data_IF_787447638363
#
_entry.id   IF_787447638363
#
_cell.length_a   1.000
_cell.length_b   1.000
_cell.length_c   1.000
_cell.angle_alpha   90.00
_cell.angle_beta   90.00
_cell.angle_gamma   90.00
#
_symmetry.space_group_name_H-M   'P 1'
#
loop_
_entity.id
_entity.type
_entity.pdbx_description
1 polymer ?
#
# COMPACT_ATOMS: atom_id res chain seq x y z
N UNK A 1 -10.65 19.07 -7.13
CA UNK A 1 -11.29 17.36 -7.08
C UNK A 1 -10.64 16.50 -7.27
N UNK A 2 -11.26 15.62 -6.74
CA UNK A 2 -10.80 14.42 -6.18
C UNK A 2 -10.68 13.62 -7.45
N UNK A 3 -9.89 12.88 -8.04
CA UNK A 3 -9.61 11.91 -8.77
C UNK A 3 -8.90 10.13 -8.52
N UNK A 4 -9.37 9.49 -9.19
CA UNK A 4 -9.10 8.11 -8.80
C UNK A 4 -9.48 7.23 -9.97
N UNK A 5 -8.14 5.94 -9.85
CA UNK A 5 -7.99 4.91 -11.23
C UNK A 5 -8.47 3.61 -10.39
N UNK A 6 -9.60 2.63 -11.08
CA UNK A 6 -9.95 1.78 -10.55
C UNK A 6 -9.97 0.78 -11.99
N UNK A 7 -9.90 -0.35 -11.59
CA UNK A 7 -9.66 -1.64 -12.10
C UNK A 7 -10.56 -2.42 -11.63
N UNK A 8 -11.32 -3.50 -12.74
CA UNK A 8 -12.41 -4.76 -12.65
C UNK A 8 -11.60 -5.66 -11.33
N UNK A 9 -12.15 -6.26 -10.47
CA UNK A 9 -11.99 -8.16 -10.30
C UNK A 9 -10.94 -8.21 -11.12
N UNK A 10 -9.66 -9.02 -10.48
CA UNK A 10 -8.86 -10.09 -10.93
C UNK A 10 -8.58 -11.10 -10.25
N UNK A 11 -8.45 -12.51 -10.33
CA UNK A 11 -6.96 -13.45 -9.59
C UNK A 11 -6.24 -12.44 -8.98
N UNK A 12 -5.70 -12.25 -9.47
CA UNK A 12 -4.19 -12.09 -9.48
C UNK A 12 -4.13 -10.55 -8.93
N UNK A 13 -4.83 -9.88 -8.79
CA UNK A 13 -5.34 -8.77 -8.06
C UNK A 13 -5.67 -8.68 -6.76
N UNK A 14 -6.16 -9.98 -5.93
CA UNK A 14 -6.68 -10.18 -5.06
C UNK A 14 -5.20 -10.55 -4.39
N UNK A 15 -4.33 -11.02 -4.39
CA UNK A 15 -2.94 -11.13 -3.85
C UNK A 15 -3.11 -12.89 -2.54
N UNK A 16 -4.31 -13.52 -2.50
CA UNK A 16 -4.62 -14.29 -1.76
C UNK A 16 -3.98 -15.50 -1.85
N UNK A 17 -2.98 -15.77 -0.66
CA UNK A 17 -1.83 -17.14 -0.97
C UNK A 17 -1.20 -17.21 -2.12
N UNK A 18 -0.70 -15.47 -2.23
CA UNK A 18 0.15 -15.44 -3.52
C UNK A 18 1.90 -14.81 -2.55
N UNK A 19 2.93 -14.57 -2.93
CA UNK A 19 4.21 -13.97 -3.03
C UNK A 19 3.88 -12.53 -3.73
N UNK A 20 4.07 -11.65 -3.51
CA UNK A 20 3.90 -10.36 -4.16
C UNK A 20 4.44 -9.10 -3.40
N UNK A 21 4.67 -8.20 -4.79
CA UNK A 21 5.13 -7.10 -4.29
C UNK A 21 4.72 -5.94 -5.08
N UNK A 22 4.68 -4.83 -3.83
CA UNK A 22 3.70 -3.15 -4.27
C UNK A 22 4.96 -2.39 -4.35
N UNK A 23 4.65 -1.37 -5.77
CA UNK A 23 5.55 -0.52 -6.01
C UNK A 23 4.38 0.83 -6.08
N UNK A 24 4.63 2.25 -5.76
CA UNK A 24 4.56 3.26 -6.08
C UNK A 24 5.36 4.75 -5.78
N UNK A 25 5.57 5.45 -6.99
CA UNK A 25 6.16 6.34 -6.23
C UNK A 25 4.71 7.19 -5.96
N UNK A 26 5.48 8.26 -4.89
CA UNK A 26 4.17 9.23 -3.96
C UNK A 26 4.88 10.52 -3.86
N UNK A 27 4.43 11.48 -4.08
CA UNK A 27 4.45 13.11 -3.65
C UNK A 27 3.57 13.53 -2.68
N UNK A 28 3.18 13.40 -1.91
CA UNK A 28 2.10 14.22 -0.65
C UNK A 28 2.36 15.35 -0.21
N UNK A 29 1.28 16.22 -0.77
CA UNK A 29 1.44 17.60 -0.29
C UNK A 29 0.59 17.79 0.85
N UNK A 30 0.15 17.12 2.01
CA UNK A 30 -0.52 16.96 2.86
C UNK A 30 -0.91 15.77 3.38
N UNK A 31 -0.38 15.08 4.54
CA UNK A 31 -1.26 14.12 5.25
C UNK A 31 -2.83 14.20 5.46
N UNK A 32 -3.77 13.02 5.25
CA UNK A 32 -5.09 12.92 5.52
C UNK A 32 -5.12 12.75 6.64
N UNK A 33 -5.74 13.35 7.51
CA UNK A 33 -5.69 13.74 8.69
C UNK A 33 -6.49 12.43 9.30
N UNK A 34 -7.46 11.75 8.77
CA UNK A 34 -8.50 10.55 9.06
C UNK A 34 -7.88 9.33 9.43
N UNK A 35 -7.21 9.16 8.50
CA UNK A 35 -6.60 7.68 8.62
C UNK A 35 -5.07 7.59 8.30
N UNK A 36 -5.25 8.53 6.47
CA UNK A 36 -4.19 8.25 5.55
C UNK A 36 -4.88 8.67 4.21
N UNK A 37 -3.40 8.34 3.39
CA UNK A 37 -3.57 8.44 1.87
C UNK A 37 -3.34 6.89 0.97
N UNK A 38 -4.80 6.42 0.82
CA UNK A 38 -4.69 5.08 0.22
C UNK A 38 -4.12 5.26 -1.21
N UNK A 39 -2.95 4.42 -1.39
CA UNK A 39 -2.12 4.10 -2.76
C UNK A 39 -2.92 3.51 -3.62
N UNK A 40 -3.46 2.22 -2.88
CA UNK A 40 -3.62 0.79 -3.64
C UNK A 40 -4.81 0.48 -2.70
N UNK A 41 -5.96 0.11 -2.64
CA UNK A 41 -6.62 -0.68 -2.37
C UNK A 41 -7.68 -1.47 -3.02
N UNK A 42 -7.85 -2.89 -2.36
CA UNK A 42 -8.72 -3.57 -3.12
C UNK A 42 -9.18 -4.49 -1.84
N UNK A 43 -10.47 -3.57 -1.06
CA UNK A 43 -11.09 -4.83 -0.41
C UNK A 43 -12.87 -4.01 -0.78
N UNK A 44 -13.67 -4.68 0.18
CA UNK A 44 -15.19 -4.33 0.47
C UNK A 44 -15.55 -3.48 2.20
N UNK A 45 -16.40 -3.09 2.12
CA UNK A 45 -16.56 -2.23 3.49
C UNK A 45 -17.08 -3.31 4.64
N UNK A 46 -16.46 -4.64 4.21
CA UNK A 46 -16.46 -5.60 5.50
C UNK A 46 -15.63 -5.34 6.10
N UNK A 47 -14.92 -5.63 7.22
CA UNK A 47 -13.85 -5.61 8.54
C UNK A 47 -13.12 -6.46 7.99
N UNK A 48 -12.93 -7.45 7.35
CA UNK A 48 -12.25 -9.36 7.64
C UNK A 48 -11.93 -9.24 6.02
N UNK A 49 -12.04 -8.30 4.97
CA UNK A 49 -12.16 -8.87 3.50
C UNK A 49 -11.12 -7.84 2.60
N UNK A 50 -9.54 -7.83 2.67
CA UNK A 50 -8.78 -6.85 1.67
C UNK A 50 -7.37 -6.82 1.86
N UNK A 51 -7.26 -5.92 1.53
CA UNK A 51 -5.70 -5.13 1.48
C UNK A 51 -5.88 -3.50 1.45
N UNK A 52 -5.22 -2.61 2.58
CA UNK A 52 -5.06 -1.39 2.19
C UNK A 52 -3.28 -1.57 2.08
N UNK A 53 -2.81 -0.56 0.96
CA UNK A 53 -1.34 -0.15 0.81
C UNK A 53 -1.45 1.62 0.77
N UNK A 54 -1.17 1.93 1.88
CA UNK A 54 -1.24 3.29 2.04
C UNK A 54 0.21 4.18 2.63
N UNK A 55 0.02 5.85 2.65
CA UNK A 55 0.57 6.34 3.79
C UNK A 55 -0.17 6.72 4.95
N UNK A 56 0.32 6.53 6.07
CA UNK A 56 -0.92 6.52 7.74
C UNK A 56 -1.24 8.22 7.53
N UNK A 57 -2.16 8.80 8.20
CA UNK A 57 -2.48 10.05 8.76
C UNK A 57 -3.24 10.18 9.66
N UNK A 58 -3.67 9.28 10.42
CA UNK A 58 -4.43 9.19 11.80
C UNK A 58 -3.72 9.69 13.14
N UNK A 59 -4.31 10.87 13.22
CA UNK A 59 -4.18 12.19 14.57
C UNK A 59 -3.90 11.48 15.22
N UNK A 60 -3.05 11.72 16.16
CA UNK A 60 -2.19 11.08 17.36
C UNK A 60 -1.66 9.87 17.82
N UNK A 61 -0.95 9.59 15.90
CA UNK A 61 -0.15 8.25 15.69
C UNK A 61 1.05 9.29 15.00
N UNK A 62 2.05 8.22 14.83
CA UNK A 62 3.35 8.70 14.10
C UNK A 62 2.37 9.03 12.29
N UNK A 63 2.49 10.34 11.86
CA UNK A 63 1.88 10.77 10.53
C UNK A 63 3.24 10.06 9.54
N UNK A 64 2.73 9.81 8.40
CA UNK A 64 3.56 9.82 7.21
C UNK A 64 4.36 8.15 7.50
N UNK A 65 3.89 7.22 8.42
CA UNK A 65 4.57 6.13 7.97
C UNK A 65 3.80 4.85 7.15
N UNK A 66 4.72 4.39 5.98
CA UNK A 66 4.31 3.18 4.88
C UNK A 66 3.20 2.63 5.76
N UNK A 67 2.48 2.01 5.02
CA UNK A 67 1.15 1.03 6.07
C UNK A 67 1.03 -0.51 4.80
N UNK A 68 1.35 -1.34 5.11
CA UNK A 68 -0.16 -2.39 4.25
C UNK A 68 -0.44 -3.27 5.45
N UNK A 69 -1.91 -3.69 5.37
CA UNK A 69 -2.92 -3.85 6.19
C UNK A 69 -3.74 -5.63 5.39
N UNK A 70 -3.85 -6.00 5.47
CA UNK A 70 -4.72 -7.48 5.41
C UNK A 70 -5.92 -6.98 6.03
N UNK A 71 -7.31 -6.53 5.71
CA UNK A 71 -8.20 -5.94 6.38
C UNK A 71 -8.63 -6.99 7.63
N UNK A 72 -8.80 -6.97 8.43
CA UNK A 72 -9.05 -6.91 9.79
C UNK A 72 -8.39 -6.83 11.43
N UNK A 73 -8.12 -7.35 12.62
CA UNK A 73 -7.69 -7.81 13.81
C UNK A 73 -6.38 -7.96 13.39
N UNK A 74 -6.02 -8.46 11.95
CA UNK A 74 -5.01 -9.20 11.71
C UNK A 74 -3.58 -7.78 11.77
N UNK A 75 -2.32 -8.51 11.76
CA UNK A 75 -0.87 -7.88 11.95
C UNK A 75 -0.94 -6.63 10.99
N UNK A 76 -0.76 -5.63 11.13
CA UNK A 76 -0.44 -4.39 10.16
C UNK A 76 0.75 -4.16 9.86
N UNK A 77 1.85 -3.89 8.71
CA UNK A 77 3.19 -3.52 8.40
C UNK A 77 3.21 -2.24 8.62
N UNK A 78 4.03 -1.38 9.38
CA UNK A 78 4.70 -0.40 9.13
C UNK A 78 5.71 0.08 8.98
N UNK A 79 6.28 1.05 8.40
CA UNK A 79 7.40 1.97 8.40
C UNK A 79 7.53 2.50 9.49
N UNK A 80 9.42 2.78 9.88
CA UNK A 80 9.94 3.40 10.73
C UNK A 80 10.44 4.95 10.12
N UNK A 81 10.64 4.46 8.98
CA UNK A 81 11.08 6.51 8.15
C UNK A 81 9.86 6.73 7.99
N UNK A 82 9.78 8.01 8.43
CA UNK A 82 8.48 8.90 7.88
C UNK A 82 8.41 9.22 6.08
N UNK A 83 7.70 9.05 5.44
CA UNK A 83 7.49 9.59 3.99
C UNK A 83 7.10 10.89 4.30
N UNK A 84 8.18 12.35 3.93
CA UNK A 84 7.93 13.23 4.16
C UNK A 84 7.03 13.99 2.91
N UNK A 85 6.39 15.00 3.10
CA UNK A 85 5.58 15.57 1.93
C UNK A 85 6.22 17.01 1.08
N UNK A 86 6.16 16.74 -0.15
CA UNK A 86 6.69 18.18 -0.55
C UNK A 86 7.78 17.43 -1.44
N UNK A 87 8.05 16.15 -1.59
CA UNK A 87 8.61 15.29 -2.11
C UNK A 87 8.24 14.25 -2.39
N UNK A 88 9.05 13.72 -3.44
CA UNK A 88 8.75 12.06 -4.51
C UNK A 88 10.10 11.17 -3.16
N UNK A 89 8.75 9.90 -3.47
CA UNK A 89 9.70 9.08 -2.57
C UNK A 89 8.84 7.62 -3.32
N UNK A 90 9.89 6.72 -3.75
CA UNK A 90 9.75 5.47 -3.64
C UNK A 90 9.38 4.69 -2.76
N UNK A 91 8.11 3.91 -2.69
CA UNK A 91 7.58 3.25 -1.68
C UNK A 91 7.52 1.81 -1.84
N UNK A 92 8.38 0.72 -1.52
CA UNK A 92 7.82 -0.41 -1.59
C UNK A 92 7.45 -1.41 -0.49
N UNK A 93 6.54 -2.69 -1.08
CA UNK A 93 6.62 -3.75 -0.29
C UNK A 93 6.53 -5.05 -0.32
N UNK A 94 7.62 -5.87 0.02
CA UNK A 94 7.93 -7.44 -0.74
C UNK A 94 6.86 -8.19 0.33
N UNK A 95 5.99 -9.28 -0.03
CA UNK A 95 5.71 -9.90 0.55
C UNK A 95 6.32 -11.84 0.44
N UNK A 96 7.03 -12.27 1.30
CA UNK A 96 7.23 -13.44 1.24
C UNK A 96 5.80 -14.54 2.22
N UNK A 97 5.05 -15.52 1.62
CA UNK A 97 3.65 -16.17 2.06
C UNK A 97 4.55 -16.97 3.20
N UNK A 98 5.46 -18.13 2.28
CA UNK A 98 6.06 -18.88 3.54
C UNK A 98 6.29 -18.72 5.19
N UNK A 99 6.91 -17.13 4.96
CA UNK A 99 7.18 -16.72 6.03
C UNK A 99 5.97 -15.60 6.62
N UNK A 100 5.19 -15.26 6.33
CA UNK A 100 3.94 -14.44 6.80
C UNK A 100 4.69 -12.87 6.94
N UNK A 101 5.95 -12.74 5.90
CA UNK A 101 7.02 -11.32 6.52
C UNK A 101 6.69 -10.53 5.30
N UNK A 102 6.26 -9.49 5.79
CA UNK A 102 5.93 -7.88 4.73
C UNK A 102 7.57 -7.48 5.26
N UNK A 103 8.31 -7.00 4.00
CA UNK A 103 9.61 -6.22 4.25
C UNK A 103 9.42 -4.93 3.22
N UNK A 104 9.05 -3.86 3.99
CA UNK A 104 9.18 -2.31 3.60
C UNK A 104 10.34 -1.94 3.05
N UNK A 105 10.62 -0.99 2.04
CA UNK A 105 11.79 -0.17 1.75
C UNK A 105 11.09 0.90 1.68
N UNK A 106 11.87 2.43 1.15
CA UNK A 106 11.36 3.67 1.40
C UNK A 106 13.02 4.08 0.65
N UNK A 107 12.64 4.72 -0.67
CA UNK A 107 13.70 5.27 -1.75
C UNK A 107 14.52 4.03 -1.81
N UNK A 108 13.94 2.96 -1.98
CA UNK A 108 14.94 1.61 -2.32
C UNK A 108 15.92 1.31 -1.09
N UNK A 109 15.79 1.92 0.02
CA UNK A 109 16.54 0.73 0.97
C UNK A 109 15.74 0.09 1.68
N UNK A 110 16.19 -0.82 2.38
CA UNK A 110 15.60 -1.65 3.66
C UNK A 110 15.15 -0.56 4.78
N UNK A 111 13.67 -0.28 5.02
CA UNK A 111 13.33 0.27 6.40
C UNK A 111 13.25 -0.41 7.86
N UNK A 112 11.68 -1.54 6.86
CA UNK A 112 11.47 -2.66 8.29
C UNK A 112 11.02 -3.70 8.04
N UNK A 113 11.08 -4.81 8.51
CA UNK A 113 10.42 -5.98 8.37
C UNK A 113 9.23 -6.10 9.38
N UNK A 114 8.21 -7.03 8.68
CA UNK A 114 7.05 -7.34 10.01
C UNK A 114 6.71 -8.56 9.78
N UNK A 115 6.92 -9.40 10.70
CA UNK A 115 6.50 -10.79 10.75
C UNK A 115 5.00 -11.10 11.11
N UNK A 116 4.05 -12.50 10.63
CA UNK A 116 3.07 -12.81 11.22
C UNK A 116 2.01 -12.08 10.75
N UNK A 117 2.43 -11.43 9.29
CA UNK A 117 1.49 -10.93 8.42
C UNK A 117 0.71 -12.04 7.30
N UNK A 118 -0.73 -11.95 7.85
CA UNK A 118 -1.45 -13.16 7.18
C UNK A 118 -1.74 -12.54 5.92
N UNK A 119 -1.65 -13.61 4.79
CA UNK A 119 -2.20 -13.16 3.40
C UNK A 119 -3.56 -12.15 3.49
N UNK A 120 -3.36 -11.63 2.63
CA UNK A 120 -4.11 -10.68 1.78
C UNK A 120 -5.30 -12.01 1.36
N UNK A 121 -6.04 -11.50 1.86
CA UNK A 121 -8.56 -12.35 1.21
C UNK A 121 -8.96 -11.32 0.40
N UNK A 122 -8.82 -10.43 -0.63
CA UNK A 122 -9.58 -9.70 -1.40
C UNK A 122 -10.57 -10.08 -1.78
N UNK A 123 -12.17 -9.50 -1.77
CA UNK A 123 -13.62 -10.08 -2.24
C UNK A 123 -12.77 -10.71 -3.52
N UNK A 124 -13.67 -11.47 -4.17
CA UNK A 124 -14.81 -11.52 -5.29
C UNK A 124 -15.18 -10.74 -5.69
N UNK A 125 -14.87 -9.79 -7.09
CA UNK A 125 -15.91 -8.47 -7.62
C UNK A 125 -15.41 -7.84 -6.71
N UNK A 126 -14.74 -7.64 -5.99
CA UNK A 126 -14.55 -5.89 -5.08
C UNK A 126 -13.20 -5.13 -6.37
N UNK A 127 -13.34 -4.09 -6.84
CA UNK A 127 -12.33 -3.64 -7.38
C UNK A 127 -11.50 -3.10 -7.04
N UNK A 128 -10.43 -3.24 -7.58
CA UNK A 128 -9.32 -2.41 -7.42
C UNK A 128 -9.25 -0.92 -7.40
N UNK A 129 -8.66 -0.08 -5.95
CA UNK A 129 -8.58 1.50 -6.83
C UNK A 129 -7.36 1.81 -6.59
N UNK A 130 -6.87 3.15 -6.94
CA UNK A 130 -5.78 3.64 -6.13
C UNK A 130 -5.73 5.24 -6.25
N UNK A 131 -5.18 5.66 -5.33
CA UNK A 131 -5.39 6.88 -5.35
C UNK A 131 -6.44 7.32 -4.03
N UNK A 132 -7.58 6.10 -3.88
CA UNK A 132 -8.38 6.63 -2.58
C UNK A 132 -8.62 4.51 -2.20
N UNK A 133 -9.50 4.97 -0.77
CA UNK A 133 -9.96 3.47 -0.63
C UNK A 133 -11.40 3.14 -1.09
N UNK A 134 -12.04 1.83 -0.82
CA UNK A 134 -13.29 1.44 -1.19
C UNK A 134 -14.64 2.33 -1.24
N UNK A 135 -14.90 2.62 -1.93
CA UNK A 135 -15.83 3.71 -2.64
C UNK A 135 -17.11 4.04 -1.34
N UNK A 136 -17.23 2.66 -0.96
CA UNK A 136 -18.82 2.65 0.16
C UNK A 136 -18.16 2.84 1.68
N UNK A 137 -16.93 3.14 1.91
CA UNK A 137 -15.92 3.98 2.94
C UNK A 137 -16.55 4.80 3.51
N UNK A 138 -16.89 5.26 5.01
CA UNK A 138 -17.64 5.55 5.72
C UNK A 138 -16.92 7.27 5.64
N UNK A 139 -15.74 7.31 5.40
CA UNK A 139 -14.86 8.86 5.60
C UNK A 139 -14.49 9.00 4.10
N UNK A 140 -13.35 10.32 4.33
CA UNK A 140 -13.34 11.03 3.17
C UNK A 140 -12.92 10.08 1.60
N UNK A 141 -13.04 8.85 1.63
CA UNK A 141 -12.35 8.12 0.65
C UNK A 141 -10.95 8.03 0.93
N UNK A 142 -9.89 8.75 1.74
CA UNK A 142 -8.63 8.67 1.81
C UNK A 142 -8.06 8.90 0.29
N UNK A 143 -8.30 9.82 0.24
CA UNK A 143 -7.71 10.29 -1.40
C UNK A 143 -6.27 10.70 -1.00
N UNK A 144 -5.21 10.34 -1.94
CA UNK A 144 -3.72 10.70 -1.94
C UNK A 144 -4.00 12.34 -2.54
N UNK A 145 -3.32 13.22 -1.54
CA UNK A 145 -3.52 14.51 -1.94
C UNK A 145 -2.29 14.63 -2.77
N UNK A 146 -1.78 14.94 -3.81
CA UNK A 146 -0.32 14.73 -4.40
C UNK A 146 -0.34 14.19 -5.71
N UNK A 147 0.85 13.61 -6.34
CA UNK A 147 1.04 13.21 -7.19
C UNK A 147 1.04 11.57 -6.98
N UNK A 148 0.92 10.57 -7.48
CA UNK A 148 1.34 9.25 -7.51
C UNK A 148 1.89 8.82 -9.16
N UNK A 149 3.18 8.41 -9.25
CA UNK A 149 3.84 7.66 -10.64
C UNK A 149 4.16 6.12 -10.18
N UNK A 150 4.06 5.57 -11.36
CA UNK A 150 5.17 4.33 -11.55
C UNK A 150 4.69 3.09 -10.53
N UNK A 151 3.05 2.95 -10.80
CA UNK A 151 2.52 1.94 -9.91
C UNK A 151 2.04 0.38 -10.26
N UNK A 152 3.09 -0.54 -9.60
CA UNK A 152 3.32 -1.74 -10.00
C UNK A 152 2.90 -2.47 -8.56
N UNK A 153 2.62 -3.70 -9.46
CA UNK A 153 2.04 -4.98 -8.06
C UNK A 153 2.54 -6.37 -9.23
N UNK A 154 3.86 -6.78 -8.68
CA UNK A 154 4.11 -8.20 -9.06
C UNK A 154 3.52 -9.01 -7.93
N UNK A 155 3.40 -10.18 -8.85
CA UNK A 155 2.99 -11.47 -8.10
C UNK A 155 3.98 -12.78 -7.93
N UNK A 156 4.89 -11.87 -7.23
CA UNK A 156 6.03 -12.51 -6.91
C UNK A 156 6.60 -11.77 -5.52
N UNK A 157 7.39 -11.72 -4.48
CA UNK A 157 8.56 -11.05 -3.95
C UNK A 157 9.87 -10.64 -4.72
N UNK A 158 10.09 -9.63 -4.78
CA UNK A 158 11.20 -8.79 -5.45
C UNK A 158 12.72 -8.80 -4.17
N UNK A 159 13.49 -9.29 -4.68
CA UNK A 159 14.86 -9.15 -4.06
C UNK A 159 15.34 -7.55 -3.84
N UNK A 160 15.77 -7.88 -2.89
CA UNK A 160 16.26 -5.81 -2.05
C UNK A 160 16.67 -5.37 -3.64
N UNK A 161 17.89 -6.28 -4.41
CA UNK A 161 18.46 -5.85 -4.99
C UNK A 161 17.55 -5.46 -6.67
N UNK A 162 16.32 -5.85 -6.64
CA UNK A 162 15.43 -5.98 -7.64
C UNK A 162 14.64 -4.75 -7.34
N UNK A 163 14.73 -4.40 -5.78
CA UNK A 163 13.59 -2.95 -5.31
C UNK A 163 14.64 -1.85 -6.01
N UNK A 164 15.91 -2.33 -5.57
CA UNK A 164 16.70 -1.01 -5.74
C UNK A 164 16.61 -0.58 -7.70
N UNK A 165 16.67 -1.77 -8.02
CA UNK A 165 16.66 -1.71 -9.73
C UNK A 165 15.34 -0.46 -10.12
N UNK A 166 14.42 -0.98 -9.45
CA UNK A 166 13.20 0.00 -9.24
C UNK A 166 13.16 1.33 -9.10
N UNK A 167 14.39 2.07 -8.19
CA UNK A 167 14.79 3.45 -8.68
C UNK A 167 14.70 4.02 -9.58
N UNK A 168 16.12 3.43 -10.62
CA UNK A 168 16.75 3.74 -11.34
C UNK A 168 15.63 3.63 -12.86
N UNK A 169 14.56 2.92 -12.94
CA UNK A 169 13.56 3.43 -13.86
C UNK A 169 13.20 4.69 -14.73
N UNK A 170 13.65 5.86 -14.07
CA UNK A 170 13.44 7.05 -14.45
C UNK A 170 14.54 7.79 -15.04
N UNK A 171 15.91 6.85 -15.18
CA UNK A 171 17.21 8.00 -15.24
C UNK A 171 17.23 7.37 -16.82
#
# INVERSE_FOLDING_TARGET
>A
MNSFISANDSAYLRLTNTNFTLNAWVKLDSYNSSFGSSILTKRNNDPNGGYVYAVRGYTGNTLGLLHFGPVGDDINAFSTKVVTTGSWHMLNSTYDLAQQKITMYIDGVLDKTTTGVLPANAPAASKLYIGRDEISSPTNGYFVKGGMEEIRIYGRTLTATEVQQLLNFNN
#
